data_IF_799337491357
#
_entry.id   IF_799337491357
#
_cell.length_a   1.000
_cell.length_b   1.000
_cell.length_c   1.000
_cell.angle_alpha   90.00
_cell.angle_beta   90.00
_cell.angle_gamma   90.00
#
_symmetry.space_group_name_H-M   'P 1'
#
loop_
_entity.id
_entity.type
_entity.pdbx_description
1 polymer ?
#
# COMPACT_ATOMS: atom_id res chain seq x y z
N UNK A 1 -2.78 -20.05 -23.08
CA UNK A 1 -1.81 -20.44 -21.83
C UNK A 1 -1.83 -19.30 -20.75
N UNK A 2 -1.86 -19.34 -19.85
CA UNK A 2 -1.38 -18.16 -18.87
C UNK A 2 -1.82 -18.97 -17.44
N UNK A 3 -0.81 -18.37 -16.27
CA UNK A 3 -0.57 -18.45 -15.52
C UNK A 3 -1.67 -17.85 -14.21
N UNK A 4 -1.74 -18.76 -13.02
CA UNK A 4 -3.24 -17.85 -11.87
C UNK A 4 -2.27 -16.27 -11.53
N UNK A 5 -1.09 -15.77 -11.49
CA UNK A 5 -0.84 -14.74 -11.22
C UNK A 5 -0.99 -13.55 -12.68
N UNK A 6 -1.44 -14.46 -13.76
CA UNK A 6 -1.68 -13.24 -15.10
C UNK A 6 -2.87 -13.40 -15.24
N UNK A 7 -3.62 -14.23 -14.28
CA UNK A 7 -5.44 -13.93 -14.24
C UNK A 7 -5.99 -13.08 -13.35
N UNK A 8 -4.73 -12.53 -12.45
CA UNK A 8 -5.18 -11.67 -11.43
C UNK A 8 -6.14 -12.35 -10.58
N UNK A 9 -6.06 -13.82 -10.47
CA UNK A 9 -6.96 -14.33 -9.21
C UNK A 9 -6.67 -13.63 -7.91
N UNK A 10 -5.97 -13.40 -7.13
CA UNK A 10 -5.40 -12.93 -5.64
C UNK A 10 -6.38 -11.78 -5.92
N UNK A 11 -6.20 -10.81 -6.69
CA UNK A 11 -7.23 -9.50 -6.76
C UNK A 11 -8.64 -9.46 -6.84
N UNK A 12 -8.84 -10.37 -7.47
CA UNK A 12 -10.39 -10.76 -7.40
C UNK A 12 -11.05 -11.74 -6.42
N UNK A 13 -10.27 -12.26 -5.84
CA UNK A 13 -10.53 -13.20 -4.39
C UNK A 13 -10.46 -11.83 -3.25
N UNK A 14 -9.69 -10.94 -3.33
CA UNK A 14 -9.64 -9.25 -2.74
C UNK A 14 -11.41 -8.69 -2.39
N UNK A 15 -11.38 -8.47 -3.93
CA UNK A 15 -12.58 -7.78 -4.59
C UNK A 15 -13.81 -8.25 -3.96
N UNK A 16 -13.60 -9.87 -4.27
CA UNK A 16 -15.27 -10.63 -3.83
C UNK A 16 -15.52 -10.62 -2.35
N UNK A 17 -14.30 -10.52 -1.41
CA UNK A 17 -14.31 -10.52 -0.09
C UNK A 17 -14.57 -9.07 0.46
N UNK A 18 -14.37 -8.42 0.08
CA UNK A 18 -14.36 -6.83 0.33
C UNK A 18 -15.52 -5.93 -0.30
N UNK A 19 -16.90 -5.86 0.31
CA UNK A 19 -18.02 -5.69 -0.51
C UNK A 19 -17.61 -4.08 -0.87
N UNK A 20 -18.29 -3.87 -1.76
CA UNK A 20 -18.50 -1.99 -2.36
C UNK A 20 -19.32 -1.53 -1.36
N UNK A 21 -19.24 -0.69 -1.02
CA UNK A 21 -19.87 0.47 0.14
C UNK A 21 -20.60 1.76 -0.92
N UNK A 22 -21.83 1.75 -1.29
CA UNK A 22 -22.03 2.71 -1.54
C UNK A 22 -22.99 4.13 -0.51
N UNK A 23 -22.08 5.31 -0.57
CA UNK A 23 -23.03 6.00 -0.11
C UNK A 23 -23.70 6.66 -0.53
N UNK A 24 -24.61 8.24 -0.31
CA UNK A 24 -25.39 9.01 -1.46
C UNK A 24 -23.97 9.94 -0.96
N UNK A 25 -24.44 10.86 -2.24
CA UNK A 25 -23.18 11.88 -2.44
C UNK A 25 -23.40 13.10 -2.49
N UNK A 26 -22.96 13.88 -1.75
CA UNK A 26 -23.77 15.47 -1.49
C UNK A 26 -23.59 16.30 -2.20
N UNK A 27 -22.43 16.14 -3.30
CA UNK A 27 -22.47 17.15 -4.56
C UNK A 27 -22.77 15.90 -5.79
N UNK A 28 -23.09 16.50 -6.81
CA UNK A 28 -23.20 15.61 -7.96
C UNK A 28 -21.57 15.81 -8.65
N UNK A 29 -20.57 16.68 -8.40
CA UNK A 29 -18.98 16.62 -8.37
C UNK A 29 -18.22 16.04 -7.16
N UNK A 30 -18.00 14.32 -7.83
CA UNK A 30 -17.14 13.80 -6.86
C UNK A 30 -15.99 13.05 -7.70
N UNK A 31 -14.86 13.84 -7.80
CA UNK A 31 -13.85 13.44 -8.86
C UNK A 31 -13.10 12.18 -7.44
N UNK A 32 -12.89 11.53 -9.09
CA UNK A 32 -12.14 9.75 -8.52
C UNK A 32 -10.90 10.29 -7.84
N UNK A 33 -10.78 9.73 -6.88
CA UNK A 33 -9.83 9.66 -5.54
C UNK A 33 -9.08 8.57 -5.58
N UNK A 34 -7.92 8.13 -5.23
CA UNK A 34 -7.27 7.51 -4.57
C UNK A 34 -6.26 7.38 -3.27
N UNK A 35 -6.51 6.90 -2.35
CA UNK A 35 -4.80 7.71 -1.12
C UNK A 35 -3.82 6.35 -1.51
N UNK A 36 -3.99 5.33 -2.32
CA UNK A 36 -2.42 4.87 -2.19
C UNK A 36 -2.50 3.67 -3.82
N UNK A 37 -1.40 4.06 -4.63
CA UNK A 37 -1.33 2.89 -5.99
C UNK A 37 -0.08 2.13 -5.49
N UNK A 38 -0.27 0.79 -5.92
CA UNK A 38 1.11 -0.06 -5.89
C UNK A 38 1.55 -0.49 -7.58
N UNK A 39 2.56 0.09 -8.05
CA UNK A 39 3.38 -0.11 -8.58
C UNK A 39 3.34 -2.26 -9.75
N UNK A 40 3.19 -3.04 -8.61
CA UNK A 40 3.32 -4.41 -9.38
C UNK A 40 2.35 -4.98 -8.42
N UNK A 41 1.56 -5.59 -9.59
CA UNK A 41 0.38 -6.55 -9.81
C UNK A 41 0.99 -7.43 -8.46
N UNK A 42 2.16 -7.92 -8.38
CA UNK A 42 2.67 -9.02 -7.33
C UNK A 42 2.48 -8.35 -5.78
N UNK A 43 2.17 -7.24 -5.76
CA UNK A 43 2.71 -6.69 -3.82
C UNK A 43 1.12 -5.87 -3.73
N UNK A 44 0.24 -6.64 -2.58
CA UNK A 44 -0.79 -6.19 -2.40
C UNK A 44 -0.29 -5.41 -1.36
N UNK A 45 -0.98 -3.98 -0.87
CA UNK A 45 -1.38 -3.37 0.14
C UNK A 45 -2.42 -4.05 0.67
N UNK A 46 -2.27 -4.36 2.29
CA UNK A 46 -3.26 -5.34 2.63
C UNK A 46 -4.45 -4.58 3.74
N UNK A 47 -3.50 -3.33 4.39
CA UNK A 47 -4.19 -2.29 5.47
C UNK A 47 -3.85 -1.18 5.26
N UNK A 48 -4.38 -0.45 5.59
CA UNK A 48 -3.84 1.26 5.51
C UNK A 48 -4.54 1.73 7.33
N UNK A 49 -4.02 1.49 8.23
CA UNK A 49 -4.42 1.85 9.68
C UNK A 49 -4.04 3.61 9.64
N UNK A 50 -5.32 4.22 10.24
CA UNK A 50 -4.92 6.07 10.83
C UNK A 50 -4.15 5.64 12.01
N UNK A 51 -3.68 6.75 12.36
CA UNK A 51 -2.81 7.00 13.61
C UNK A 51 -3.14 8.70 13.62
N UNK A 52 -3.24 8.97 15.22
CA UNK A 52 -3.57 10.83 15.30
C UNK A 52 -2.32 11.53 13.81
N UNK A 53 -1.11 11.29 14.05
CA UNK A 53 -0.44 11.61 12.85
C UNK A 53 0.46 11.33 11.89
N UNK A 54 -0.20 9.94 11.74
CA UNK A 54 0.44 9.05 11.11
C UNK A 54 -0.72 7.68 10.21
N UNK A 55 0.06 7.45 9.44
CA UNK A 55 -0.75 5.81 8.53
C UNK A 55 0.33 4.90 8.70
N UNK A 56 -0.04 3.93 8.98
CA UNK A 56 0.73 2.35 9.27
C UNK A 56 0.14 1.58 7.74
N UNK A 57 1.21 1.69 6.32
CA UNK A 57 0.36 0.96 5.43
C UNK A 57 1.19 -0.56 5.79
N UNK A 58 0.52 -1.88 5.59
CA UNK A 58 0.86 -3.17 5.39
C UNK A 58 1.22 -3.69 3.94
N UNK A 59 2.17 -4.13 3.53
CA UNK A 59 2.19 -4.76 2.00
C UNK A 59 3.14 -6.01 1.93
N UNK A 60 2.43 -6.78 1.04
CA UNK A 60 3.63 -8.40 1.25
C UNK A 60 2.84 -8.35 -0.42
N UNK A 61 4.19 -9.47 -0.70
CA UNK A 61 4.58 -9.96 -2.25
C UNK A 61 3.53 -11.40 -2.09
N UNK A 62 3.00 -11.11 -2.73
CA UNK A 62 1.90 -12.49 -3.39
C UNK A 62 2.40 -13.76 -4.01
N UNK A 63 3.02 -13.18 -5.33
CA UNK A 63 3.85 -14.18 -5.92
C UNK A 63 4.61 -15.38 -6.25
N UNK A 64 5.36 -15.13 -4.77
CA UNK A 64 6.83 -15.97 -4.54
C UNK A 64 7.61 -15.29 -5.08
N UNK A 65 7.70 -14.05 -5.81
CA UNK A 65 8.97 -13.70 -6.29
C UNK A 65 9.45 -12.33 -5.35
N UNK A 66 11.02 -12.03 -6.51
CA UNK A 66 11.81 -10.55 -5.94
C UNK A 66 11.49 -9.58 -6.73
N UNK A 67 10.81 -8.68 -5.74
CA UNK A 67 10.32 -7.75 -6.92
C UNK A 67 10.81 -6.17 -6.05
N UNK A 68 10.94 -5.21 -6.94
CA UNK A 68 10.76 -3.98 -6.42
C UNK A 68 9.48 -3.07 -7.02
N UNK A 69 8.85 -2.52 -6.01
CA UNK A 69 7.41 -1.83 -6.51
C UNK A 69 7.42 -0.18 -5.88
N UNK A 70 7.08 0.43 -6.41
CA UNK A 70 6.64 1.24 -6.03
C UNK A 70 5.42 1.80 -5.04
N UNK A 71 5.22 2.03 -3.71
CA UNK A 71 4.16 2.73 -2.90
C UNK A 71 3.93 4.44 -3.44
N UNK A 72 2.73 4.48 -4.30
CA UNK A 72 2.88 6.36 -4.25
C UNK A 72 1.15 6.29 -3.32
N UNK A 73 1.28 7.41 -2.77
CA UNK A 73 0.31 8.09 -2.43
C UNK A 73 -0.28 9.57 -2.59
N UNK A 74 -1.58 9.72 -2.43
CA UNK A 74 -1.91 11.32 -2.33
C UNK A 74 -2.14 12.05 -1.16
N UNK A 75 -1.49 11.18 0.15
CA UNK A 75 -1.52 11.64 1.57
C UNK A 75 -0.45 12.67 1.76
N UNK A 76 -0.82 13.65 2.36
CA UNK A 76 0.70 14.82 2.23
C UNK A 76 1.74 13.90 3.65
N UNK A 77 2.05 13.18 3.24
CA UNK A 77 3.31 12.72 4.09
C UNK A 77 4.92 13.58 3.73
N UNK A 78 5.23 13.40 5.22
CA UNK A 78 6.40 14.09 5.94
C UNK A 78 7.45 13.37 5.87
N UNK A 79 7.70 12.59 6.33
CA UNK A 79 8.48 11.31 6.19
C UNK A 79 7.88 9.63 6.53
N UNK A 80 9.07 8.89 5.55
CA UNK A 80 8.58 7.52 5.80
C UNK A 80 9.69 6.40 6.38
N UNK A 81 9.21 5.50 7.31
CA UNK A 81 9.90 4.89 7.61
C UNK A 81 9.58 3.04 7.81
N UNK A 82 10.10 2.07 7.07
CA UNK A 82 10.11 0.70 7.83
C UNK A 82 9.60 0.86 9.45
N UNK A 83 8.58 -0.19 9.89
CA UNK A 83 8.20 -0.56 11.39
C UNK A 83 7.95 -2.02 11.15
N UNK A 84 8.18 -2.33 12.46
CA UNK A 84 7.69 -3.59 12.90
C UNK A 84 6.35 -4.45 12.76
N UNK A 85 5.69 -5.26 13.14
CA UNK A 85 4.66 -5.41 13.45
C UNK A 85 3.41 -4.64 14.54
N UNK A 86 4.34 -4.51 15.48
CA UNK A 86 4.25 -3.25 16.81
C UNK A 86 4.57 -1.98 16.19
N UNK A 87 4.36 -2.09 15.06
CA UNK A 87 4.13 -0.38 14.13
C UNK A 87 5.12 0.24 15.35
N UNK A 88 6.24 -0.39 15.72
CA UNK A 88 7.69 0.37 16.00
C UNK A 88 8.77 0.76 14.87
N UNK A 89 9.01 2.00 15.00
CA UNK A 89 10.30 2.49 13.65
C UNK A 89 11.38 2.10 13.81
N UNK A 90 11.83 1.03 12.86
CA UNK A 90 13.17 0.21 12.47
C UNK A 90 14.22 1.47 13.02
N UNK A 91 15.27 1.33 13.06
CA UNK A 91 16.65 2.02 14.13
C UNK A 91 16.95 2.50 12.65
N UNK A 92 17.02 1.58 11.82
CA UNK A 92 17.57 1.71 9.67
C UNK A 92 16.63 1.83 9.12
N UNK A 93 15.20 2.42 8.92
CA UNK A 93 14.66 1.78 8.41
C UNK A 93 13.84 2.94 7.42
N UNK A 94 14.45 4.50 8.05
CA UNK A 94 14.06 5.45 6.75
C UNK A 94 14.12 5.24 5.54
N UNK A 95 12.74 5.75 4.61
CA UNK A 95 12.70 5.32 3.18
C UNK A 95 12.28 6.76 2.90
N UNK A 96 13.64 7.09 1.41
CA UNK A 96 13.52 8.01 1.06
C UNK A 96 12.06 8.67 0.13
N UNK A 97 11.39 9.80 0.10
CA UNK A 97 10.56 10.14 -0.47
C UNK A 97 10.89 10.37 -1.90
N UNK A 98 10.71 10.18 -2.70
CA UNK A 98 11.44 9.98 -4.54
C UNK A 98 9.73 10.80 -5.21
N UNK A 99 10.20 11.56 -6.50
CA UNK A 99 8.98 12.12 -7.53
C UNK A 99 8.22 11.04 -7.62
N UNK A 100 8.45 9.63 -7.66
CA UNK A 100 7.59 8.58 -7.96
C UNK A 100 6.76 8.32 -6.99
N UNK A 101 7.46 8.49 -5.69
CA UNK A 101 6.79 7.36 -4.42
C UNK A 101 8.10 6.70 -3.95
N UNK A 102 7.76 6.26 -2.63
CA UNK A 102 8.23 5.35 -1.89
C UNK A 102 8.94 3.76 -2.82
N UNK A 103 10.42 3.54 -2.73
CA UNK A 103 10.83 2.67 -3.72
C UNK A 103 11.29 1.36 -2.36
N UNK A 104 10.23 0.62 -2.60
CA UNK A 104 10.14 -0.65 -1.54
C UNK A 104 10.40 -2.24 -2.07
N UNK A 105 11.30 -3.09 -1.64
CA UNK A 105 11.74 -4.35 -2.19
C UNK A 105 11.38 -5.12 -1.52
N UNK A 106 10.92 -5.98 -1.90
CA UNK A 106 10.30 -7.81 -1.49
C UNK A 106 11.06 -9.06 -2.00
N UNK A 107 11.17 -9.66 -0.90
CA UNK A 107 11.77 -11.74 -1.63
C UNK A 107 10.23 -11.78 -1.16
N UNK A 108 10.47 -13.03 -1.67
CA UNK A 108 9.16 -14.32 -2.53
C UNK A 108 8.39 -13.78 -0.40
N UNK A 109 7.11 -13.61 -0.78
CA UNK A 109 6.55 -14.19 0.44
C UNK A 109 6.78 -13.06 1.93
N UNK A 110 7.39 -11.83 1.56
CA UNK A 110 7.66 -10.90 2.25
C UNK A 110 6.78 -9.94 2.77
N UNK A 111 6.52 -9.45 4.31
CA UNK A 111 5.17 -8.79 4.72
C UNK A 111 6.25 -7.39 5.23
N UNK A 112 6.01 -6.55 4.84
CA UNK A 112 6.47 -5.40 4.83
C UNK A 112 5.63 -4.35 5.32
N UNK A 113 5.90 -3.65 6.76
CA UNK A 113 4.60 -2.44 7.11
C UNK A 113 6.00 -0.98 7.06
N UNK A 114 4.75 0.01 6.49
CA UNK A 114 5.43 1.37 6.61
C UNK A 114 5.03 2.56 7.48
N UNK A 115 5.93 3.23 8.04
CA UNK A 115 5.04 3.90 9.26
C UNK A 115 5.36 5.56 8.00
N UNK A 116 4.04 5.85 7.47
CA UNK A 116 3.69 7.24 6.89
C UNK A 116 3.62 8.40 7.72
N UNK A 117 4.76 8.97 8.31
CA UNK A 117 4.40 10.59 8.77
C UNK A 117 3.40 11.85 8.39
N UNK A 118 2.41 12.20 8.67
CA UNK A 118 1.89 12.98 7.89
C UNK A 118 2.47 14.66 8.40
N UNK A 119 1.88 15.51 7.04
CA UNK A 119 2.57 16.83 7.73
C UNK A 119 0.85 17.14 8.34
N UNK A 120 1.13 18.06 9.48
CA UNK A 120 -0.05 19.00 9.97
C UNK A 120 -0.48 19.95 8.43
#
# INVERSE_FOLDING_TARGET
AGSFQDAGVIQCAYNLNFPLHAVPASSAQCPAWSAFSVSSPAVVLETAEDRPEAVVVRLYEAHGSTVVAWLQTSLPVKEAMLCDLLERPAARGQLPLEQQGLRLSFTPFHVLSVLLVLRQ
#
